data_IF_823458840853
#
_entry.id   IF_823458840853
#
_cell.length_a   1.000
_cell.length_b   1.000
_cell.length_c   1.000
_cell.angle_alpha   90.00
_cell.angle_beta   90.00
_cell.angle_gamma   90.00
#
_symmetry.space_group_name_H-M   'P 1'
#
loop_
_entity.id
_entity.type
_entity.pdbx_description
1 polymer ?
#
# COMPACT_ATOMS: atom_id res chain seq x y z
N UNK A 1 -7.09 13.28 -30.39
CA UNK A 1 -6.63 12.69 -28.63
C UNK A 1 -5.32 12.30 -28.88
N UNK A 2 -4.57 12.59 -28.36
CA UNK A 2 -3.08 12.12 -28.04
C UNK A 2 -2.93 12.44 -26.28
N UNK A 3 -2.02 11.52 -25.89
CA UNK A 3 -1.73 11.98 -24.55
C UNK A 3 -0.63 13.39 -24.56
N UNK A 4 -1.20 14.26 -23.56
CA UNK A 4 -0.09 15.22 -23.62
C UNK A 4 0.88 15.11 -22.43
N UNK A 5 0.18 14.65 -21.18
CA UNK A 5 0.87 14.71 -20.04
C UNK A 5 0.35 13.29 -19.44
N UNK A 6 1.28 12.69 -18.16
CA UNK A 6 0.84 11.46 -17.49
C UNK A 6 1.46 11.96 -16.50
N UNK A 7 0.59 11.79 -15.22
CA UNK A 7 0.31 12.50 -14.03
C UNK A 7 0.63 11.17 -13.01
N UNK A 8 1.43 10.80 -11.79
CA UNK A 8 1.88 9.92 -11.33
C UNK A 8 1.33 10.93 -9.60
N UNK A 9 0.05 10.54 -9.23
CA UNK A 9 -0.28 10.94 -7.47
C UNK A 9 -0.26 9.90 -6.64
N UNK A 10 0.16 9.83 -5.43
CA UNK A 10 -0.08 9.24 -4.19
C UNK A 10 -1.02 9.07 -3.90
N UNK A 11 -2.06 7.97 -3.13
CA UNK A 11 -3.18 8.07 -2.29
C UNK A 11 -2.95 6.51 -1.28
N UNK A 12 -4.25 6.31 -0.65
CA UNK A 12 -4.02 5.30 -0.07
C UNK A 12 -5.38 4.25 -0.71
N UNK A 13 -5.16 3.01 -0.12
CA UNK A 13 -5.95 2.23 -0.85
C UNK A 13 -7.04 2.14 0.28
N UNK A 14 -8.17 0.88 -0.32
CA UNK A 14 -9.21 0.81 0.93
C UNK A 14 -9.00 0.20 2.27
N UNK A 15 -7.56 -0.59 2.09
CA UNK A 15 -7.26 -1.16 3.37
C UNK A 15 -5.62 -0.87 3.68
N UNK A 16 -4.95 -2.41 4.23
CA UNK A 16 -4.05 -2.04 4.65
C UNK A 16 -3.16 -3.14 3.84
N UNK A 17 -1.73 -3.30 4.14
CA UNK A 17 -0.64 -4.22 3.71
C UNK A 17 -0.38 -4.94 4.69
N UNK A 18 -1.10 -5.98 4.89
CA UNK A 18 -0.46 -6.81 6.25
C UNK A 18 1.20 -8.54 6.01
N UNK A 19 1.76 -8.42 6.86
CA UNK A 19 2.83 -9.33 6.15
C UNK A 19 2.05 -10.72 6.66
N UNK A 20 1.25 -11.26 5.67
CA UNK A 20 0.61 -12.48 6.16
C UNK A 20 2.21 -13.95 6.53
N UNK A 21 3.13 -13.39 6.04
CA UNK A 21 4.30 -14.43 6.63
C UNK A 21 4.05 -14.17 8.37
N UNK A 22 4.83 -13.10 8.87
CA UNK A 22 4.59 -12.85 10.37
C UNK A 22 3.19 -13.34 10.97
N UNK A 23 1.81 -12.88 10.23
CA UNK A 23 0.79 -13.18 11.23
C UNK A 23 0.72 -14.75 11.06
N UNK A 24 1.05 -15.44 10.48
CA UNK A 24 0.69 -17.18 10.32
C UNK A 24 1.76 -17.65 10.91
N UNK A 25 2.94 -17.01 11.25
CA UNK A 25 3.72 -16.99 12.30
C UNK A 25 3.66 -16.79 13.76
N UNK A 26 2.66 -16.56 14.13
CA UNK A 26 1.84 -16.54 15.63
C UNK A 26 2.09 -14.79 15.83
N UNK A 27 2.28 -13.89 15.10
CA UNK A 27 1.96 -12.37 15.16
C UNK A 27 0.67 -11.56 16.04
N UNK A 28 1.38 -11.59 17.44
CA UNK A 28 0.04 -10.98 18.35
C UNK A 28 -0.61 -9.82 17.47
N UNK A 29 -1.79 -9.52 18.16
CA UNK A 29 -2.63 -8.81 17.90
C UNK A 29 -2.48 -7.76 19.09
N UNK A 30 -2.33 -6.58 18.93
CA UNK A 30 -2.11 -5.57 19.79
C UNK A 30 -3.50 -4.36 19.06
N UNK A 31 -4.47 -4.38 19.64
CA UNK A 31 -6.10 -3.51 19.04
C UNK A 31 -5.75 -3.58 17.78
N UNK A 32 -6.05 -2.80 16.67
CA UNK A 32 -5.98 -2.89 15.39
C UNK A 32 -4.52 -3.48 15.05
N UNK A 33 -3.56 -3.25 15.26
CA UNK A 33 -2.19 -3.72 15.00
C UNK A 33 -1.90 -4.89 15.10
N UNK A 34 -0.27 -5.21 14.57
CA UNK A 34 -0.08 -6.55 15.30
C UNK A 34 1.19 -6.01 15.98
N UNK A 35 1.92 -6.67 16.66
CA UNK A 35 3.31 -6.52 17.81
C UNK A 35 4.07 -7.69 17.35
N UNK A 36 5.12 -7.45 17.18
CA UNK A 36 6.46 -8.30 16.71
C UNK A 36 7.19 -7.81 15.83
N UNK A 37 8.02 -8.42 14.74
CA UNK A 37 9.12 -8.01 13.52
C UNK A 37 7.85 -8.75 12.62
N UNK A 38 7.98 -8.30 11.45
CA UNK A 38 7.76 -8.64 9.88
C UNK A 38 8.50 -9.38 9.43
N UNK A 39 8.18 -10.57 8.77
CA UNK A 39 9.28 -11.79 8.17
C UNK A 39 9.36 -11.15 6.68
N UNK A 40 8.34 -10.66 6.37
CA UNK A 40 8.54 -10.42 4.70
C UNK A 40 9.22 -8.90 4.26
N UNK A 41 9.92 -9.66 3.32
CA UNK A 41 10.72 -8.47 2.89
C UNK A 41 10.18 -7.20 2.59
N UNK A 42 10.47 -5.52 2.64
CA UNK A 42 9.87 -4.45 2.44
C UNK A 42 8.85 -4.11 3.39
N UNK A 43 8.42 -4.84 4.75
CA UNK A 43 7.54 -4.59 5.57
C UNK A 43 8.22 -3.80 6.77
N UNK A 44 7.86 -2.81 7.03
CA UNK A 44 8.44 -1.69 8.16
C UNK A 44 8.16 -2.61 9.34
N UNK A 45 6.70 -2.93 9.46
CA UNK A 45 5.89 -3.21 10.50
C UNK A 45 4.65 -4.63 10.23
N UNK A 46 4.64 -4.89 10.78
CA UNK A 46 3.69 -6.64 10.56
C UNK A 46 2.24 -5.72 9.75
N UNK A 47 1.80 -4.60 9.71
CA UNK A 47 0.27 -3.98 9.54
C UNK A 47 1.45 -2.67 8.86
N UNK A 48 0.70 -2.36 7.64
CA UNK A 48 1.40 -0.87 7.15
C UNK A 48 0.32 -0.25 6.26
N UNK A 49 0.73 0.86 6.13
CA UNK A 49 -0.98 1.42 5.65
C UNK A 49 -1.09 0.90 4.05
N UNK A 50 -2.21 0.64 3.36
CA UNK A 50 -2.35 0.36 1.94
C UNK A 50 -1.96 1.65 0.98
N UNK A 51 -1.15 1.46 0.34
CA UNK A 51 -1.15 2.56 -0.78
C UNK A 51 -1.19 2.23 -2.17
N UNK A 52 -1.23 3.25 -2.86
CA UNK A 52 -2.15 3.13 -4.39
C UNK A 52 -1.20 4.33 -4.62
N UNK A 53 -1.35 4.75 -6.25
CA UNK A 53 -0.88 5.46 -7.64
C UNK A 53 -1.69 5.56 -8.15
N UNK A 54 -2.78 6.98 -8.45
CA UNK A 54 -3.23 7.56 -9.26
C UNK A 54 -2.42 7.64 -10.15
N UNK A 55 -2.95 6.94 -11.44
CA UNK A 55 -2.42 7.34 -12.95
C UNK A 55 -3.76 8.20 -14.16
N UNK A 56 -3.32 9.38 -14.07
CA UNK A 56 -3.86 10.57 -14.73
C UNK A 56 -2.81 10.94 -16.46
N UNK A 57 -4.08 10.48 -17.32
CA UNK A 57 -3.25 11.42 -18.68
C UNK A 57 -4.72 12.01 -19.43
N UNK A 58 -3.42 13.32 -19.04
CA UNK A 58 -4.04 14.17 -19.47
C UNK A 58 -3.83 14.30 -21.15
N UNK A 59 -5.32 14.52 -21.61
CA UNK A 59 -5.11 14.43 -22.85
C UNK A 59 -4.70 15.97 -23.80
N UNK A 60 -5.01 16.27 -25.04
CA UNK A 60 -4.36 16.94 -26.07
C UNK A 60 -5.64 18.29 -26.00
N UNK A 61 -6.95 18.18 -26.10
CA UNK A 61 -8.17 18.54 -25.87
C UNK A 61 -8.64 18.93 -23.99
N UNK A 62 -7.82 18.74 -23.03
CA UNK A 62 -8.38 18.72 -22.09
C UNK A 62 -8.54 17.55 -21.00
#
# INVERSE_FOLDING_TARGET
MKIKKVVASKGFAGFYYDDQAAIKSHAKHDGFAYSGEPITPGFSTIRIAGESISVMLVLDEG
#
